data_IF_632727840120
#
_entry.id   IF_632727840120
#
_cell.length_a   1.000
_cell.length_b   1.000
_cell.length_c   1.000
_cell.angle_alpha   90.00
_cell.angle_beta   90.00
_cell.angle_gamma   90.00
#
_symmetry.space_group_name_H-M   'P 1'
#
loop_
_entity.id
_entity.type
_entity.pdbx_description
1 polymer ?
#
# COMPACT_ATOMS: atom_id res chain seq x y z
N UNK A 1 2.37 -12.02 19.22
CA UNK A 1 1.08 -12.44 20.04
C UNK A 1 1.08 -13.58 19.75
N UNK A 2 0.89 -14.84 18.39
CA UNK A 2 0.33 -16.11 18.04
C UNK A 2 2.01 -16.72 17.70
N UNK A 3 2.67 -16.13 17.23
CA UNK A 3 3.94 -16.50 16.39
C UNK A 3 5.23 -17.07 17.77
N UNK A 4 4.93 -16.07 18.89
CA UNK A 4 5.61 -16.47 20.01
C UNK A 4 5.03 -17.82 20.67
N UNK A 5 3.89 -17.85 20.54
CA UNK A 5 3.19 -19.06 21.23
C UNK A 5 3.47 -20.59 20.43
N UNK A 6 3.93 -20.74 19.90
CA UNK A 6 4.27 -21.80 19.09
C UNK A 6 5.56 -21.78 18.33
N UNK A 7 6.79 -20.77 18.70
CA UNK A 7 7.88 -21.11 18.16
C UNK A 7 8.75 -20.44 19.64
N UNK A 8 8.30 -20.35 21.00
CA UNK A 8 8.77 -20.20 22.19
C UNK A 8 9.29 -21.84 23.09
N UNK A 9 9.97 -22.22 22.85
CA UNK A 9 10.27 -23.49 23.90
C UNK A 9 9.85 -23.95 25.13
N UNK A 10 9.55 -22.39 25.79
CA UNK A 10 8.95 -22.55 26.84
C UNK A 10 7.19 -22.18 26.86
N UNK A 11 6.73 -21.87 25.95
CA UNK A 11 5.63 -22.19 25.43
C UNK A 11 4.69 -23.37 25.28
N UNK A 12 3.34 -23.46 25.77
CA UNK A 12 2.80 -24.98 25.79
C UNK A 12 2.38 -25.28 24.12
N UNK A 13 2.67 -24.38 23.07
CA UNK A 13 2.67 -24.62 21.67
C UNK A 13 3.88 -24.66 20.57
N UNK A 14 4.79 -24.76 21.59
CA UNK A 14 6.09 -25.38 21.08
C UNK A 14 6.20 -26.35 20.07
N UNK A 15 6.48 -25.89 18.78
CA UNK A 15 6.01 -27.11 17.79
C UNK A 15 5.31 -27.68 17.15
N UNK A 16 4.00 -27.93 17.72
CA UNK A 16 2.50 -28.06 17.90
C UNK A 16 2.25 -28.17 16.54
N UNK A 17 2.44 -27.32 15.26
CA UNK A 17 2.16 -27.68 14.02
C UNK A 17 3.16 -26.63 12.92
N UNK A 18 3.49 -27.14 11.53
CA UNK A 18 4.25 -26.21 11.06
C UNK A 18 3.69 -24.86 10.94
N UNK A 19 4.98 -24.34 10.50
CA UNK A 19 4.49 -22.37 10.41
C UNK A 19 4.30 -22.16 9.15
N UNK A 20 3.09 -21.94 9.16
CA UNK A 20 3.00 -21.37 7.70
C UNK A 20 3.33 -20.00 7.05
N UNK A 21 4.10 -19.61 6.90
CA UNK A 21 4.34 -17.70 6.62
C UNK A 21 3.61 -17.86 5.17
N UNK A 22 2.52 -17.02 5.58
CA UNK A 22 2.43 -16.13 3.75
C UNK A 22 3.14 -15.31 4.10
N UNK A 23 3.64 -15.23 2.22
CA UNK A 23 4.58 -14.14 2.01
C UNK A 23 3.80 -13.35 1.10
N UNK A 24 4.48 -12.98 0.33
CA UNK A 24 3.54 -11.41 0.01
C UNK A 24 3.10 -11.91 -1.48
N UNK A 25 2.31 -11.06 -1.70
CA UNK A 25 0.43 -11.15 -3.08
C UNK A 25 1.69 -11.54 -3.95
N UNK A 26 1.54 -12.90 -4.40
CA UNK A 26 1.83 -13.60 -5.95
C UNK A 26 1.50 -12.94 -6.86
N UNK A 27 2.39 -11.87 -7.30
CA UNK A 27 2.12 -10.74 -8.67
C UNK A 27 1.60 -11.49 -10.02
N UNK A 28 2.38 -12.50 -10.45
CA UNK A 28 1.82 -13.26 -11.67
C UNK A 28 0.41 -13.83 -11.72
N UNK A 29 -0.37 -14.46 -10.18
CA UNK A 29 -1.33 -15.07 -10.40
C UNK A 29 -2.30 -14.01 -9.97
N UNK A 30 -2.28 -13.27 -9.19
CA UNK A 30 -2.82 -12.24 -8.56
C UNK A 30 -3.44 -10.97 -9.55
N UNK A 31 -2.38 -11.07 -10.88
CA UNK A 31 -2.49 -10.09 -11.82
C UNK A 31 -3.64 -10.62 -12.66
N UNK A 32 -3.30 -12.21 -13.16
CA UNK A 32 -4.03 -12.97 -14.36
C UNK A 32 -5.63 -12.94 -13.46
N UNK A 33 -5.83 -13.50 -12.10
CA UNK A 33 -7.20 -12.79 -11.53
C UNK A 33 -7.55 -11.56 -11.46
N UNK A 34 -6.83 -10.56 -11.24
CA UNK A 34 -7.32 -9.47 -12.00
C UNK A 34 -8.04 -9.06 -13.15
N UNK A 35 -7.26 -9.22 -14.12
CA UNK A 35 -7.41 -9.68 -15.56
C UNK A 35 -8.49 -10.38 -16.29
N UNK A 36 -8.89 -11.53 -15.48
CA UNK A 36 -10.22 -12.24 -15.85
C UNK A 36 -10.96 -12.71 -15.00
N UNK A 37 -11.29 -11.22 -13.90
CA UNK A 37 -12.36 -10.68 -13.24
C UNK A 37 -12.81 -9.30 -14.38
N UNK A 38 -11.66 -8.53 -14.51
CA UNK A 38 -12.34 -7.54 -15.77
C UNK A 38 -12.74 -7.65 -16.87
N UNK A 39 -12.90 -9.01 -17.14
CA UNK A 39 -12.93 -9.42 -18.32
C UNK A 39 -14.07 -10.12 -18.50
N UNK A 40 -14.17 -10.56 -17.17
CA UNK A 40 -15.42 -11.89 -16.93
C UNK A 40 -16.76 -11.64 -18.15
N UNK A 41 -17.26 -12.86 -18.58
CA UNK A 41 -18.23 -12.14 -19.68
C UNK A 41 -18.07 -11.00 -20.40
N UNK A 42 -17.48 -10.75 -20.84
CA UNK A 42 -17.18 -9.80 -21.49
C UNK A 42 -17.34 -8.33 -21.45
N UNK A 43 -17.04 -8.15 -19.98
CA UNK A 43 -18.28 -7.29 -19.32
C UNK A 43 -17.81 -5.91 -19.40
N UNK A 44 -16.37 -6.15 -19.46
CA UNK A 44 -14.98 -4.52 -19.91
C UNK A 44 -13.92 -5.32 -20.66
N UNK A 45 -13.41 -4.17 -21.34
CA UNK A 45 -12.40 -4.65 -22.38
C UNK A 45 -11.31 -4.21 -21.84
N UNK A 46 -10.10 -4.61 -21.26
CA UNK A 46 -8.70 -3.84 -21.02
C UNK A 46 -8.07 -3.39 -22.24
N UNK A 47 -7.37 -1.66 -21.99
CA UNK A 47 -7.28 -1.52 -22.99
C UNK A 47 -5.04 -1.44 -22.43
N UNK A 48 -4.66 -2.09 -23.46
CA UNK A 48 -2.96 -2.09 -22.85
C UNK A 48 -2.63 -0.47 -23.02
N UNK A 49 -2.25 -0.63 -21.71
CA UNK A 49 -1.24 0.74 -21.73
C UNK A 49 -0.17 1.12 -23.17
N UNK A 50 -1.07 2.04 -24.55
CA UNK A 50 0.14 1.90 -25.46
C UNK A 50 1.69 2.96 -24.98
N UNK A 51 1.51 3.59 -24.03
CA UNK A 51 2.26 3.97 -23.62
C UNK A 51 3.30 3.63 -23.05
N UNK A 52 3.57 3.08 -21.70
CA UNK A 52 3.95 1.95 -20.92
C UNK A 52 4.34 0.51 -21.42
N UNK A 53 3.56 -0.11 -22.16
CA UNK A 53 3.33 -1.23 -22.36
C UNK A 53 3.59 -2.14 -21.02
N UNK A 54 3.06 -1.42 -20.41
CA UNK A 54 2.58 -1.87 -18.73
C UNK A 54 1.34 -2.39 -18.70
N UNK A 55 1.28 -3.79 -18.20
CA UNK A 55 -0.32 -4.61 -17.64
C UNK A 55 -0.56 -3.53 -16.57
N UNK A 56 -2.03 -3.29 -16.73
CA UNK A 56 -3.04 -2.22 -15.94
C UNK A 56 -3.19 -2.80 -14.42
N UNK A 57 -2.91 -4.20 -14.22
CA UNK A 57 -3.24 -4.89 -13.21
C UNK A 57 -1.63 -5.16 -12.59
N UNK A 58 -1.11 -4.94 -13.03
CA UNK A 58 0.34 -5.08 -12.38
C UNK A 58 0.42 -3.38 -11.76
N UNK A 59 -0.17 -2.06 -12.58
CA UNK A 59 -0.34 -0.78 -12.09
C UNK A 59 -1.26 -0.71 -10.55
N UNK A 60 -2.42 -1.38 -10.62
CA UNK A 60 -3.22 -1.53 -9.42
C UNK A 60 -2.47 -2.35 -8.33
N UNK A 61 -2.02 -3.50 -8.45
CA UNK A 61 -0.43 -4.06 -7.28
C UNK A 61 0.65 -3.02 -7.21
N UNK A 62 0.90 -2.33 -7.78
CA UNK A 62 1.99 -1.13 -7.71
C UNK A 62 1.27 -0.52 -6.55
N UNK A 63 0.44 0.20 -7.12
CA UNK A 63 -0.45 1.51 -6.37
C UNK A 63 -0.75 0.88 -4.58
N UNK A 64 -1.21 -0.36 -4.59
CA UNK A 64 -1.72 -0.86 -3.51
C UNK A 64 -0.76 -1.79 -3.00
N UNK A 65 0.70 -1.24 -3.09
CA UNK A 65 1.87 -1.78 -2.73
C UNK A 65 1.48 -3.37 -2.11
N UNK A 66 0.76 -4.12 -3.01
CA UNK A 66 0.84 -5.54 -2.91
C UNK A 66 -0.03 -6.12 -1.53
N UNK A 67 -0.68 -4.80 -1.14
CA UNK A 67 -1.26 -5.00 0.23
C UNK A 67 -3.08 -5.71 -0.06
N UNK A 68 -3.53 -6.62 0.25
CA UNK A 68 -4.87 -7.74 -0.51
C UNK A 68 -5.87 -6.55 -0.16
N UNK A 69 -6.04 -6.10 0.93
CA UNK A 69 -7.22 -5.46 1.48
C UNK A 69 -6.94 -3.96 0.28
N UNK A 70 -6.00 -3.40 0.18
CA UNK A 70 -6.00 -2.02 -0.81
C UNK A 70 -5.96 -2.51 -2.18
N UNK A 71 -5.67 -3.62 -2.52
CA UNK A 71 -5.40 -4.37 -3.77
C UNK A 71 -7.59 -4.21 -4.37
N UNK A 72 -8.22 -4.88 -3.39
CA UNK A 72 -9.59 -5.47 -3.50
C UNK A 72 -10.23 -3.97 -3.86
N UNK A 73 -9.59 -2.96 -2.48
CA UNK A 73 -10.43 -1.96 -2.34
C UNK A 73 -10.64 -0.99 -3.96
N UNK A 74 -9.37 -0.94 -4.79
CA UNK A 74 -9.38 -0.34 -5.84
C UNK A 74 -9.55 -1.05 -7.04
N UNK A 75 -9.71 -2.29 -6.84
CA UNK A 75 -10.09 -2.96 -8.02
C UNK A 75 -11.39 -2.94 -7.87
N UNK A 76 -12.23 -2.91 -6.47
CA UNK A 76 -13.76 -3.15 -5.92
C UNK A 76 -14.49 -1.87 -6.66
N UNK A 77 -13.07 -0.55 -6.31
CA UNK A 77 -13.67 1.03 -7.02
C UNK A 77 -13.81 0.76 -8.38
N UNK A 78 -12.84 0.34 -8.93
CA UNK A 78 -12.76 0.33 -10.59
C UNK A 78 -13.54 -0.56 -11.45
N UNK A 79 -14.13 -1.64 -10.54
CA UNK A 79 -15.40 -2.42 -11.17
C UNK A 79 -16.51 -1.60 -11.11
N UNK A 80 -16.80 -0.92 -10.38
CA UNK A 80 -18.50 -0.21 -9.88
C UNK A 80 -17.71 0.80 -10.26
N UNK A 81 -17.27 1.77 -10.72
CA UNK A 81 -16.79 3.06 -11.80
C UNK A 81 -16.86 2.58 -13.24
N UNK A 82 -16.11 1.30 -13.56
CA UNK A 82 -16.84 0.78 -15.12
C UNK A 82 -18.17 0.35 -15.35
N UNK A 83 -18.92 -0.44 -14.70
CA UNK A 83 -20.22 -0.58 -14.66
C UNK A 83 -21.11 0.82 -14.61
N UNK A 84 -20.92 1.94 -13.86
CA UNK A 84 -21.15 3.14 -14.16
C UNK A 84 -21.24 3.57 -15.39
N UNK A 85 -19.91 3.54 -16.20
CA UNK A 85 -19.77 4.37 -17.47
C UNK A 85 -20.63 3.13 -18.25
N UNK A 86 -20.51 1.76 -18.10
CA UNK A 86 -21.08 1.03 -18.79
C UNK A 86 -22.37 0.94 -19.12
N UNK A 87 -23.35 1.58 -18.32
CA UNK A 87 -24.45 1.89 -18.08
C UNK A 87 -24.92 3.21 -19.00
N UNK A 88 -24.22 4.49 -19.02
CA UNK A 88 -24.16 5.12 -19.57
C UNK A 88 -23.71 5.75 -21.02
N UNK A 89 -22.52 4.85 -21.06
CA UNK A 89 -21.60 5.07 -22.24
C UNK A 89 -20.85 3.51 -22.38
N UNK A 90 -21.52 2.70 -23.09
CA UNK A 90 -21.18 1.22 -22.97
C UNK A 90 -19.42 1.12 -24.07
N UNK A 91 -19.50 1.54 -25.24
CA UNK A 91 -18.67 1.68 -25.83
C UNK A 91 -17.02 2.57 -25.53
N UNK A 92 -17.10 3.32 -24.08
CA UNK A 92 -16.02 3.94 -23.00
C UNK A 92 -15.67 2.71 -22.15
N UNK A 93 -16.30 1.86 -21.55
CA UNK A 93 -16.20 0.68 -20.41
C UNK A 93 -14.97 0.28 -20.67
N UNK A 94 -13.49 0.69 -20.30
CA UNK A 94 -12.39 0.70 -20.96
C UNK A 94 -11.29 0.27 -19.37
N UNK A 95 -11.00 -0.52 -18.97
CA UNK A 95 -10.02 -0.08 -18.05
C UNK A 95 -8.36 0.66 -18.74
N UNK A 96 -8.31 1.92 -18.30
CA UNK A 96 -7.75 2.63 -18.41
C UNK A 96 -6.09 3.21 -17.29
N UNK A 97 -5.39 3.72 -17.78
CA UNK A 97 -4.07 4.11 -16.62
C UNK A 97 -4.51 5.31 -16.22
N UNK A 98 -5.56 6.23 -16.46
CA UNK A 98 -6.29 7.58 -16.16
C UNK A 98 -7.62 7.04 -15.36
N UNK A 99 -8.02 6.06 -15.52
CA UNK A 99 -8.91 5.31 -14.41
C UNK A 99 -8.30 4.85 -13.48
N UNK A 100 -7.41 4.20 -13.87
CA UNK A 100 -6.83 3.73 -12.33
C UNK A 100 -6.50 4.60 -11.11
N UNK A 101 -5.90 5.64 -11.70
CA UNK A 101 -5.27 7.51 -10.88
C UNK A 101 -6.53 7.74 -10.13
N UNK A 102 -7.19 8.29 -11.50
CA UNK A 102 -8.57 9.23 -10.88
C UNK A 102 -9.29 8.18 -9.63
N UNK A 103 -9.59 7.20 -9.43
CA UNK A 103 -10.34 6.26 -8.89
C UNK A 103 -9.09 6.12 -7.43
N UNK A 104 -7.95 5.40 -7.89
CA UNK A 104 -7.12 6.03 -6.76
C UNK A 104 -7.37 7.65 -6.06
N UNK A 105 -7.35 8.55 -6.42
CA UNK A 105 -7.53 9.57 -5.91
C UNK A 105 -8.77 9.93 -5.55
N UNK A 106 -9.99 9.62 -6.35
CA UNK A 106 -11.21 9.57 -5.51
C UNK A 106 -11.03 8.72 -4.15
N UNK A 107 -10.46 7.57 -3.60
CA UNK A 107 -10.31 6.73 -2.65
C UNK A 107 -9.83 7.70 -1.25
N UNK A 108 -8.36 7.46 -1.90
CA UNK A 108 -7.72 8.94 -1.21
C UNK A 108 -9.03 9.78 -0.62
N UNK A 109 -9.20 10.56 -1.36
CA UNK A 109 -10.23 11.75 -1.22
C UNK A 109 -11.47 11.16 -0.02
N UNK A 110 -11.78 10.23 -0.39
CA UNK A 110 -12.94 9.47 0.63
C UNK A 110 -12.38 9.38 1.74
N UNK A 111 -10.82 9.08 2.17
CA UNK A 111 -10.32 8.27 3.58
C UNK A 111 -9.73 9.68 4.03
N UNK A 112 -9.83 10.82 3.16
CA UNK A 112 -9.37 12.12 3.69
C UNK A 112 -9.54 12.79 5.60
N UNK A 113 -10.85 12.39 5.72
CA UNK A 113 -11.38 12.62 7.19
C UNK A 113 -10.69 11.51 8.08
N UNK A 114 -10.50 10.37 7.48
CA UNK A 114 -9.67 9.48 8.38
C UNK A 114 -8.03 9.55 8.71
N UNK A 115 -7.99 10.05 7.82
CA UNK A 115 -6.30 9.88 7.84
C UNK A 115 -6.09 11.52 8.13
N UNK A 116 -6.77 12.07 7.95
CA UNK A 116 -6.72 14.02 8.76
C UNK A 116 -6.57 13.42 10.10
N UNK A 117 -7.69 12.90 10.80
CA UNK A 117 -7.58 12.35 12.03
C UNK A 117 -6.34 11.64 12.54
N UNK A 118 -5.69 10.68 11.84
CA UNK A 118 -4.81 9.69 12.06
C UNK A 118 -3.82 10.61 12.32
N UNK A 119 -3.37 11.76 11.03
CA UNK A 119 -2.16 12.91 10.79
C UNK A 119 -2.34 13.69 12.41
N UNK A 120 -3.57 13.94 12.62
CA UNK A 120 -3.59 15.13 13.54
C UNK A 120 -3.11 14.53 15.19
N UNK A 121 -3.28 12.94 14.99
CA UNK A 121 -2.68 12.45 16.38
C UNK A 121 -1.41 11.98 16.55
N UNK A 122 -0.59 12.85 15.39
CA UNK A 122 0.78 12.76 15.49
C UNK A 122 1.43 13.64 16.23
N UNK A 123 2.47 13.39 16.95
CA UNK A 123 3.71 14.32 17.26
C UNK A 123 4.03 14.99 15.79
N UNK A 124 5.02 15.86 16.15
CA UNK A 124 5.70 16.38 15.04
C UNK A 124 7.09 16.11 14.03
N UNK A 125 7.51 15.31 15.55
CA UNK A 125 8.61 14.32 14.90
C UNK A 125 8.33 13.11 13.92
N UNK A 126 6.64 12.41 14.97
CA UNK A 126 6.15 11.29 13.63
C UNK A 126 5.99 11.77 12.05
N UNK A 127 5.24 13.11 12.22
CA UNK A 127 4.65 13.55 11.10
C UNK A 127 6.00 13.73 9.93
N UNK A 128 7.14 14.21 10.74
CA UNK A 128 8.67 14.63 9.97
C UNK A 128 8.81 13.28 9.55
N UNK A 129 8.78 12.43 10.51
CA UNK A 129 9.28 10.60 9.63
C UNK A 129 8.66 10.34 8.96
N UNK A 130 6.99 10.33 8.61
CA UNK A 130 6.25 9.99 7.54
C UNK A 130 6.62 10.65 6.18
N UNK A 131 6.77 11.91 6.43
CA UNK A 131 7.00 12.55 5.28
C UNK A 131 8.54 12.14 4.68
N UNK A 132 9.74 11.82 5.23
CA UNK A 132 11.09 10.95 5.18
C UNK A 132 10.54 9.50 4.86
N UNK A 133 9.77 8.73 5.29
CA UNK A 133 9.56 7.61 4.98
C UNK A 133 8.89 7.14 3.34
N UNK A 134 8.10 8.33 2.86
CA UNK A 134 7.27 8.76 1.96
C UNK A 134 8.28 9.50 0.68
N UNK A 135 9.28 10.13 1.13
CA UNK A 135 10.38 10.70 0.49
C UNK A 135 11.32 9.81 0.01
N UNK A 136 11.91 8.95 0.92
CA UNK A 136 12.73 7.65 0.88
C UNK A 136 12.67 6.50 0.18
N UNK A 137 11.32 6.37 -0.05
CA UNK A 137 10.69 5.09 -0.34
C UNK A 137 11.10 4.12 0.91
N UNK A 138 10.81 4.57 2.28
CA UNK A 138 10.91 3.45 3.35
C UNK A 138 12.68 3.61 3.22
N UNK A 139 13.69 3.71 2.76
CA UNK A 139 15.27 2.91 2.97
C UNK A 139 15.96 4.07 3.94
N UNK A 140 17.04 4.17 4.29
CA UNK A 140 18.46 4.68 4.78
C UNK A 140 17.39 5.61 5.40
N UNK A 141 16.45 5.79 6.39
CA UNK A 141 15.60 6.71 6.65
C UNK A 141 16.46 7.19 8.28
N UNK A 142 17.96 6.73 8.49
CA UNK A 142 18.79 7.61 9.72
C UNK A 142 19.90 7.74 8.87
N UNK A 143 19.85 8.16 7.45
CA UNK A 143 20.92 8.68 7.27
C UNK A 143 21.21 10.68 7.27
N UNK A 144 22.19 10.93 7.30
CA UNK A 144 22.69 12.40 7.58
C UNK A 144 22.20 12.88 6.82
N UNK A 145 21.58 12.41 5.38
CA UNK A 145 20.64 13.54 4.31
C UNK A 145 19.69 13.85 4.81
N UNK A 146 18.67 12.26 5.19
CA UNK A 146 17.33 12.26 6.07
C UNK A 146 17.12 13.80 7.40
N UNK A 147 18.35 13.26 8.25
CA UNK A 147 18.20 13.79 9.55
C UNK A 147 18.27 15.26 8.91
N UNK A 148 19.39 15.71 8.24
CA UNK A 148 19.86 17.05 8.28
C UNK A 148 18.22 17.75 6.85
N UNK A 149 17.48 17.26 6.00
CA UNK A 149 16.53 17.81 5.78
C UNK A 149 15.31 17.60 6.66
N UNK A 150 14.98 16.49 7.20
CA UNK A 150 14.05 16.29 8.60
C UNK A 150 14.05 17.65 9.57
N UNK A 151 15.19 18.04 9.99
CA UNK A 151 15.82 18.67 11.47
C UNK A 151 15.60 17.25 12.74
N UNK A 152 15.66 16.31 12.49
CA UNK A 152 15.27 14.86 13.53
C UNK A 152 16.46 14.24 13.13
N UNK A 153 17.09 13.80 14.57
CA UNK A 153 17.73 13.30 15.08
C UNK A 153 18.31 12.01 14.43
N UNK A 154 19.19 10.70 14.40
CA UNK A 154 18.74 9.53 14.18
C UNK A 154 18.25 9.08 14.63
N UNK A 155 18.30 8.98 16.28
CA UNK A 155 18.03 8.23 17.28
C UNK A 155 16.03 8.07 17.67
N UNK A 156 15.76 9.95 17.57
CA UNK A 156 14.37 10.30 17.44
C UNK A 156 13.48 9.62 16.19
N UNK A 157 14.52 9.63 14.76
CA UNK A 157 13.39 9.12 13.97
C UNK A 157 13.36 7.36 14.30
N UNK A 158 14.93 7.02 14.70
CA UNK A 158 14.41 5.44 15.27
C UNK A 158 13.24 5.46 16.30
N UNK A 159 13.39 6.15 17.54
CA UNK A 159 12.13 6.08 18.29
C UNK A 159 10.73 6.04 17.66
N UNK A 160 10.23 7.00 16.83
CA UNK A 160 9.18 7.70 15.64
C UNK A 160 9.04 6.60 15.24
N UNK A 161 10.03 5.59 14.41
CA UNK A 161 9.35 4.79 13.57
C UNK A 161 9.10 3.58 14.17
N UNK A 162 9.95 3.07 15.74
CA UNK A 162 9.36 1.80 16.65
C UNK A 162 7.73 2.48 16.88
N UNK A 163 7.75 3.60 17.13
CA UNK A 163 6.09 4.08 17.86
C UNK A 163 5.06 3.88 16.81
N UNK A 164 5.67 4.67 15.76
CA UNK A 164 4.92 4.60 14.13
C UNK A 164 4.19 2.76 14.20
N UNK A 165 5.14 1.87 14.11
CA UNK A 165 5.15 0.17 14.12
C UNK A 165 4.21 -0.21 14.98
N UNK A 166 4.29 0.42 16.25
CA UNK A 166 3.84 -0.18 17.49
C UNK A 166 2.19 0.38 17.42
N UNK A 167 2.07 1.54 16.65
CA UNK A 167 0.81 2.19 16.31
C UNK A 167 0.14 1.15 15.22
N UNK A 168 0.66 0.38 14.28
CA UNK A 168 -0.11 -0.36 13.13
C UNK A 168 -0.36 1.04 12.01
N UNK A 169 0.42 2.22 12.35
CA UNK A 169 0.83 2.54 11.29
C UNK A 169 1.92 2.55 9.78
N UNK A 170 3.21 2.06 10.37
CA UNK A 170 3.95 1.71 9.71
C UNK A 170 4.30 -0.11 10.02
N UNK A 171 5.25 -0.67 9.04
CA UNK A 171 5.41 -2.26 9.06
C UNK A 171 6.72 -1.97 8.41
N UNK A 172 7.50 -2.99 8.58
CA UNK A 172 8.99 -3.50 8.41
C UNK A 172 8.71 -4.42 7.56
N UNK A 173 9.28 -4.44 6.29
CA UNK A 173 9.43 -5.42 4.43
C UNK A 173 10.66 -6.10 5.33
N UNK A 174 10.59 -7.17 5.23
CA UNK A 174 12.06 -7.55 5.29
C UNK A 174 12.55 -8.68 4.08
N UNK A 175 13.18 -8.20 3.29
CA UNK A 175 13.63 -9.54 2.64
C UNK A 175 15.50 -9.49 2.29
N UNK A 176 15.71 -11.00 2.50
CA UNK A 176 17.11 -10.98 2.03
C UNK A 176 18.22 -10.19 2.74
N UNK A 177 17.73 -10.24 3.86
CA UNK A 177 18.66 -9.11 4.95
C UNK A 177 18.40 -7.28 4.62
N UNK A 178 18.15 -6.61 3.39
CA UNK A 178 17.51 -5.73 3.49
C UNK A 178 16.10 -4.94 3.94
N UNK A 179 15.66 -4.13 4.92
CA UNK A 179 15.03 -3.60 5.85
C UNK A 179 13.72 -2.45 5.05
N UNK A 180 12.61 -2.48 4.96
CA UNK A 180 12.26 -1.31 4.07
C UNK A 180 10.82 -0.51 4.95
N UNK A 181 10.77 0.26 5.27
CA UNK A 181 10.05 0.59 5.78
C UNK A 181 8.35 0.87 4.93
N UNK A 182 7.27 0.35 5.41
CA UNK A 182 6.64 0.23 4.37
C UNK A 182 5.29 0.70 5.39
N UNK A 183 4.12 1.97 4.65
CA UNK A 183 2.80 2.00 5.27
C UNK A 183 1.71 0.82 5.81
N UNK A 184 1.52 0.62 6.69
CA UNK A 184 0.37 -0.45 6.97
C UNK A 184 -0.84 -0.37 5.59
N UNK A 185 -1.09 1.08 5.51
CA UNK A 185 -2.29 1.10 4.69
C UNK A 185 -1.15 2.30 3.61
N UNK A 186 -1.08 1.88 2.27
CA UNK A 186 0.10 2.50 1.04
C UNK A 186 -1.09 3.59 0.76
N UNK A 187 -2.46 3.61 0.68
CA UNK A 187 -3.09 4.77 -0.03
C UNK A 187 -3.17 6.32 1.44
N UNK A 188 -2.54 5.85 2.69
CA UNK A 188 -2.13 6.61 3.38
C UNK A 188 -0.91 7.44 2.96
N UNK A 189 0.28 6.67 2.41
CA UNK A 189 1.54 7.13 2.31
C UNK A 189 0.92 8.19 0.52
N UNK A 190 0.29 7.65 -0.24
CA UNK A 190 -0.33 8.75 -1.35
C UNK A 190 -0.95 9.82 -0.71
N UNK A 191 -1.96 10.13 0.34
CA UNK A 191 -2.48 10.98 1.03
C UNK A 191 -1.58 11.92 1.47
N UNK A 192 0.00 11.56 1.78
CA UNK A 192 0.91 12.58 2.26
C UNK A 192 1.62 12.99 1.17
N UNK A 193 1.97 12.61 -0.28
CA UNK A 193 1.91 13.26 -1.23
C UNK A 193 1.28 13.79 -1.53
N UNK A 194 -0.09 13.90 -1.29
CA UNK A 194 -1.11 15.26 -1.96
C UNK A 194 -1.10 16.10 -1.15
N UNK A 195 -0.89 16.53 0.01
CA UNK A 195 -1.08 17.65 0.80
C UNK A 195 0.12 18.34 1.14
N UNK A 196 1.97 17.61 0.91
CA UNK A 196 2.68 17.87 1.12
C UNK A 196 3.60 18.78 -0.07
N UNK A 197 3.04 18.46 -1.20
CA UNK A 197 3.45 19.43 -2.51
C UNK A 197 2.63 20.50 -2.35
#
# INVERSE_FOLDING_TARGET
MLTEMTTDASRPFYRLGTLLFIGELPRPEFSRFLLDKFTFADFFSVKTDETEKRDLTLKILDLAEDVPYNVQMLAHSLWNRLLQIKFGAPEKSFLTADLIDETREKIIRQSDPFYTQIWNGLTTIQKKTLTAVVEEDGQNLQSNRVTTRSGVSPSSIRRSLESLISQGVLRQDEKLGNIKIRFEDPFFAHWIRLFSN
#
